data_IF_969320189498
#
_entry.id   IF_969320189498
#
_cell.length_a   1.000
_cell.length_b   1.000
_cell.length_c   1.000
_cell.angle_alpha   90.00
_cell.angle_beta   90.00
_cell.angle_gamma   90.00
#
_symmetry.space_group_name_H-M   'P 1'
#
loop_
_entity.id
_entity.type
_entity.pdbx_description
1 polymer ?
#
# COMPACT_ATOMS: atom_id res chain seq x y z
N UNK A 1 -10.61 -17.16 -9.71
CA UNK A 1 -11.14 -17.46 -11.17
C UNK A 1 -12.39 -16.89 -11.43
N UNK A 2 -13.36 -17.53 -11.32
CA UNK A 2 -15.01 -16.58 -11.62
C UNK A 2 -14.85 -15.34 -11.74
N UNK A 3 -14.39 -14.27 -10.91
CA UNK A 3 -13.80 -13.02 -10.95
C UNK A 3 -13.38 -12.52 -12.36
N UNK A 4 -12.05 -13.30 -12.97
CA UNK A 4 -11.63 -12.42 -13.70
C UNK A 4 -12.29 -13.38 -14.76
N UNK A 5 -12.90 -14.06 -14.97
CA UNK A 5 -13.84 -14.55 -16.70
C UNK A 5 -14.93 -13.35 -16.49
N UNK A 6 -15.24 -12.74 -15.55
CA UNK A 6 -16.58 -12.16 -15.81
C UNK A 6 -15.92 -10.68 -16.03
N UNK A 7 -14.85 -10.34 -15.64
CA UNK A 7 -14.64 -8.67 -15.84
C UNK A 7 -13.83 -8.60 -17.39
N UNK A 8 -13.24 -10.32 -17.97
CA UNK A 8 -12.89 -10.21 -19.27
C UNK A 8 -13.84 -10.73 -20.28
N UNK A 9 -15.17 -11.14 -19.77
CA UNK A 9 -16.71 -10.68 -20.70
C UNK A 9 -17.13 -9.48 -20.57
N UNK A 10 -17.01 -8.84 -19.60
CA UNK A 10 -17.65 -7.52 -19.88
C UNK A 10 -17.07 -6.54 -20.23
N UNK A 11 -15.07 -6.59 -20.77
CA UNK A 11 -14.46 -5.80 -21.13
C UNK A 11 -15.00 -6.42 -22.67
N UNK A 12 -14.73 -7.39 -22.76
CA UNK A 12 -14.86 -8.13 -24.27
C UNK A 12 -16.24 -7.95 -24.97
N UNK A 13 -17.39 -7.68 -24.36
CA UNK A 13 -18.37 -6.80 -24.68
C UNK A 13 -18.14 -5.02 -24.98
N UNK A 14 -17.94 -4.82 -24.34
CA UNK A 14 -17.83 -3.22 -24.12
C UNK A 14 -16.50 -3.54 -25.28
N UNK A 15 -16.00 -3.90 -25.60
CA UNK A 15 -15.21 -3.76 -26.69
C UNK A 15 -15.93 -4.12 -28.24
N UNK A 16 -16.60 -5.27 -28.40
CA UNK A 16 -16.69 -5.88 -29.46
C UNK A 16 -18.48 -5.56 -30.08
N UNK A 17 -19.45 -5.26 -28.56
CA UNK A 17 -20.68 -4.66 -29.11
C UNK A 17 -20.63 -3.18 -28.92
N UNK A 18 -20.16 -2.37 -27.93
CA UNK A 18 -20.63 -0.86 -28.08
C UNK A 18 -19.11 0.17 -28.90
N UNK A 19 -18.04 -1.18 -29.54
CA UNK A 19 -16.93 -0.69 -30.07
C UNK A 19 -16.13 0.41 -29.23
N UNK A 20 -16.16 0.43 -28.06
CA UNK A 20 -15.20 1.29 -26.97
C UNK A 20 -14.15 0.98 -26.83
N UNK A 21 -12.82 1.43 -27.37
CA UNK A 21 -11.42 1.42 -26.72
C UNK A 21 -10.99 1.27 -25.18
N UNK A 22 -11.28 -0.11 -25.36
CA UNK A 22 -10.50 -1.52 -24.41
C UNK A 22 -9.26 -0.63 -23.98
N UNK A 23 -8.44 -0.51 -25.06
CA UNK A 23 -7.07 -0.32 -24.34
C UNK A 23 -7.07 0.85 -23.57
N UNK A 24 -7.84 1.78 -23.73
CA UNK A 24 -7.53 3.15 -23.30
C UNK A 24 -8.52 2.86 -21.91
N UNK A 25 -9.23 2.17 -21.55
CA UNK A 25 -10.26 2.20 -20.20
C UNK A 25 -8.58 1.14 -19.27
N UNK A 26 -8.26 0.23 -20.10
CA UNK A 26 -7.47 -0.56 -19.17
C UNK A 26 -5.98 0.63 -18.70
N UNK A 27 -5.62 0.91 -19.85
CA UNK A 27 -4.58 1.94 -19.76
C UNK A 27 -4.85 3.02 -18.55
N UNK A 28 -6.20 3.92 -18.67
CA UNK A 28 -6.91 5.04 -17.25
C UNK A 28 -6.49 4.33 -15.93
N UNK A 29 -7.24 3.39 -16.25
CA UNK A 29 -7.50 1.93 -15.04
C UNK A 29 -6.16 2.04 -14.25
N UNK A 30 -4.81 1.30 -15.30
CA UNK A 30 -3.41 1.28 -14.91
C UNK A 30 -2.98 2.47 -14.45
N UNK A 31 -2.95 3.66 -14.87
CA UNK A 31 -2.62 5.04 -14.64
C UNK A 31 -3.03 5.36 -13.38
N UNK A 32 -3.97 5.15 -13.09
CA UNK A 32 -5.32 5.11 -11.92
C UNK A 32 -4.73 4.34 -10.61
N UNK A 33 -4.42 2.94 -10.68
CA UNK A 33 -4.45 2.12 -10.32
C UNK A 33 -2.51 2.44 -9.50
N UNK A 34 -1.83 3.03 -10.02
CA UNK A 34 -0.41 3.37 -10.30
C UNK A 34 -0.33 4.63 -9.05
N UNK A 35 -1.22 6.16 -9.36
CA UNK A 35 -1.03 7.20 -9.02
C UNK A 35 -2.44 6.44 -7.35
N UNK A 36 -2.97 5.75 -7.28
CA UNK A 36 -3.40 5.34 -5.94
C UNK A 36 -2.60 4.16 -5.36
N UNK A 37 -1.67 3.47 -5.88
CA UNK A 37 -0.71 2.77 -4.70
C UNK A 37 0.04 3.76 -4.97
N UNK A 38 1.04 5.04 -5.31
CA UNK A 38 1.95 6.23 -4.77
C UNK A 38 1.69 7.00 -3.66
N UNK A 39 -0.09 7.70 -3.96
CA UNK A 39 -0.20 7.73 -2.67
C UNK A 39 -0.90 7.35 -1.69
N UNK A 40 -1.03 6.08 -1.51
CA UNK A 40 -1.09 5.00 -0.64
C UNK A 40 0.52 4.82 0.03
N UNK A 41 1.48 4.92 -0.40
CA UNK A 41 3.11 4.44 -0.39
C UNK A 41 2.91 4.45 0.89
N UNK A 42 3.59 5.54 1.64
CA UNK A 42 3.23 6.05 3.03
C UNK A 42 2.45 5.43 3.38
N UNK A 43 1.06 5.41 3.51
CA UNK A 43 0.55 4.92 4.29
C UNK A 43 1.04 3.56 4.94
N UNK A 44 0.82 3.04 3.72
CA UNK A 44 1.44 1.09 3.44
C UNK A 44 2.55 1.41 3.94
N UNK A 45 3.44 2.08 4.06
CA UNK A 45 5.00 2.02 4.83
C UNK A 45 4.69 2.03 6.29
N UNK A 46 3.94 2.75 7.10
CA UNK A 46 3.65 2.90 8.08
C UNK A 46 2.91 2.00 8.91
N UNK A 47 1.70 1.73 8.08
CA UNK A 47 1.08 0.27 8.39
C UNK A 47 2.23 -1.19 8.24
N UNK A 48 2.86 -1.15 7.43
CA UNK A 48 4.21 -2.09 7.30
C UNK A 48 5.00 -2.18 8.52
N UNK A 49 5.63 -1.07 9.03
CA UNK A 49 6.89 -0.60 10.00
C UNK A 49 5.94 -0.80 11.43
N UNK A 50 4.56 -0.57 11.87
CA UNK A 50 3.56 -1.26 12.65
C UNK A 50 3.53 -2.67 13.04
N UNK A 51 3.70 -3.62 12.13
CA UNK A 51 3.17 -4.82 11.89
C UNK A 51 4.64 -4.87 11.77
N UNK A 52 5.58 -4.82 11.06
CA UNK A 52 7.07 -4.75 11.47
C UNK A 52 7.23 -4.85 12.87
N UNK A 53 7.66 -3.94 13.57
CA UNK A 53 7.84 -3.55 15.32
C UNK A 53 6.71 -4.49 16.19
N UNK A 54 5.41 -4.45 16.34
CA UNK A 54 4.98 -5.88 16.70
C UNK A 54 5.24 -6.82 16.68
N UNK A 55 5.66 -7.49 15.55
CA UNK A 55 6.13 -8.97 15.01
C UNK A 55 7.72 -9.10 15.39
N UNK A 56 8.90 -7.81 15.47
CA UNK A 56 9.96 -7.90 15.70
C UNK A 56 10.38 -8.09 17.00
N UNK A 57 9.54 -7.66 17.85
CA UNK A 57 9.56 -6.45 18.96
C UNK A 57 11.08 -6.27 19.35
N UNK A 58 12.09 -4.84 18.47
CA UNK A 58 12.92 -4.99 18.34
C UNK A 58 13.65 -4.23 19.58
N UNK A 59 12.74 -3.70 20.04
CA UNK A 59 13.15 -2.73 21.89
C UNK A 59 11.81 -2.88 22.55
N UNK A 60 12.86 -2.80 23.72
CA UNK A 60 11.41 -3.06 24.64
C UNK A 60 11.78 -1.79 25.29
N UNK A 61 10.44 -1.77 26.37
CA UNK A 61 9.69 -0.10 26.98
C UNK A 61 11.34 -0.12 28.02
N UNK A 62 11.62 1.06 28.09
CA UNK A 62 12.80 1.33 28.80
C UNK A 62 14.16 1.39 28.33
N UNK A 63 13.97 0.83 27.17
CA UNK A 63 15.69 0.70 26.38
C UNK A 63 15.90 2.14 25.85
N UNK A 64 17.67 2.60 26.22
CA UNK A 64 18.20 3.48 25.59
C UNK A 64 18.62 4.05 24.25
N UNK A 65 17.86 4.85 23.51
CA UNK A 65 18.28 4.88 22.13
C UNK A 65 19.01 6.23 22.04
N UNK A 66 19.75 6.59 21.30
CA UNK A 66 20.34 7.87 20.75
C UNK A 66 20.31 7.82 19.36
N UNK A 67 19.41 9.32 18.77
CA UNK A 67 18.91 9.57 17.14
C UNK A 67 20.46 10.38 16.79
N UNK A 68 20.61 10.41 15.32
CA UNK A 68 21.44 10.37 14.90
C UNK A 68 21.99 12.12 14.87
N UNK A 69 21.04 12.45 15.31
CA UNK A 69 21.22 14.18 15.87
C UNK A 69 21.79 14.50 17.47
N UNK A 70 22.59 13.02 18.32
CA UNK A 70 22.85 12.96 19.38
C UNK A 70 21.95 13.06 20.31
N UNK A 71 21.02 13.33 20.26
CA UNK A 71 19.23 13.23 21.32
C UNK A 71 19.48 11.57 22.20
N UNK A 72 20.16 11.34 23.03
CA UNK A 72 19.79 10.46 24.12
C UNK A 72 18.52 10.48 24.85
N UNK A 73 17.86 9.27 24.80
CA UNK A 73 16.54 9.28 25.67
C UNK A 73 15.92 7.75 25.65
N UNK A 74 15.52 7.76 26.98
CA UNK A 74 14.28 6.31 26.97
C UNK A 74 13.31 6.07 26.76
N UNK A 75 13.22 5.28 25.91
CA UNK A 75 12.35 4.66 25.27
C UNK A 75 11.02 4.81 26.28
N UNK A 76 10.40 5.34 26.90
CA UNK A 76 8.62 5.63 27.30
C UNK A 76 7.51 4.75 27.24
N UNK A 77 7.32 4.85 25.61
CA UNK A 77 6.13 4.16 25.59
C UNK A 77 6.75 3.79 23.63
N UNK A 78 5.64 2.91 23.06
CA UNK A 78 5.59 2.68 21.47
C UNK A 78 4.23 2.60 21.32
N UNK A 79 3.92 3.78 20.49
CA UNK A 79 3.07 3.79 19.65
C UNK A 79 2.84 3.78 17.84
N UNK A 80 2.26 3.39 17.51
CA UNK A 80 1.94 2.37 16.08
C UNK A 80 1.34 3.63 15.16
N UNK A 81 1.22 4.99 15.41
CA UNK A 81 1.19 6.01 14.79
C UNK A 81 1.76 7.07 14.65
#
# INVERSE_FOLDING_TARGET
VVGVVYVGMLLSVLAFVFGVPVGTLIATSGVFAIVLGLALQNTLSDVFSGIALNLGRPYALGDWIVLSDGTEGRVVETSWR
#
